data_IF_031407343549
#
_entry.id   IF_031407343549
#
_cell.length_a   1.000
_cell.length_b   1.000
_cell.length_c   1.000
_cell.angle_alpha   90.00
_cell.angle_beta   90.00
_cell.angle_gamma   90.00
#
_symmetry.space_group_name_H-M   'P 1'
#
loop_
_entity.id
_entity.type
_entity.pdbx_description
1 polymer ?
#
# COMPACT_ATOMS: atom_id res chain seq x y z
N UNK A 1 -17.48 5.87 -8.52
CA UNK A 1 -16.41 5.66 -7.04
C UNK A 1 -17.27 4.23 -6.25
N UNK A 2 -16.32 3.41 -6.19
CA UNK A 2 -16.90 1.84 -5.93
C UNK A 2 -16.50 1.96 -4.10
N UNK A 3 -17.34 1.42 -3.23
CA UNK A 3 -17.06 1.65 -1.73
C UNK A 3 -17.49 -0.37 -1.50
N UNK A 4 -16.19 -0.46 -1.45
CA UNK A 4 -15.88 -2.28 -0.67
C UNK A 4 -16.07 -2.11 0.99
N UNK A 5 -16.93 -2.87 1.68
CA UNK A 5 -17.49 -2.88 2.82
C UNK A 5 -17.01 -4.25 3.37
N UNK A 6 -15.85 -4.40 4.58
CA UNK A 6 -15.39 -5.66 5.01
C UNK A 6 -13.67 -5.23 4.92
N UNK A 7 -13.13 -6.00 5.62
CA UNK A 7 -11.49 -6.58 6.22
C UNK A 7 -11.43 -6.46 5.02
N UNK A 8 -10.04 -5.46 4.68
CA UNK A 8 -9.21 -5.42 3.12
C UNK A 8 -8.38 -6.65 3.15
N UNK A 9 -8.60 -7.81 4.07
CA UNK A 9 -7.74 -8.80 3.71
C UNK A 9 -8.92 -10.02 3.11
N UNK A 10 -9.78 -9.48 3.60
CA UNK A 10 -10.90 -10.09 3.11
C UNK A 10 -12.02 -10.07 1.53
N UNK A 11 -11.51 -8.63 1.13
CA UNK A 11 -12.29 -8.05 -0.14
C UNK A 11 -10.64 -7.75 -0.67
N UNK A 12 -9.93 -7.48 -0.49
CA UNK A 12 -9.19 -6.95 -1.70
C UNK A 12 -8.77 -8.16 -2.87
N UNK A 13 -8.25 -9.38 -1.80
CA UNK A 13 -8.13 -10.88 -3.08
C UNK A 13 -9.34 -11.11 -3.42
N UNK A 14 -10.76 -10.42 -3.25
CA UNK A 14 -11.98 -11.08 -4.59
C UNK A 14 -11.83 -9.56 -5.54
N UNK A 15 -11.33 -9.25 -5.72
CA UNK A 15 -11.30 -7.99 -6.88
C UNK A 15 -10.36 -8.23 -8.23
N UNK A 16 -11.04 -9.00 -8.97
CA UNK A 16 -10.67 -9.43 -10.32
C UNK A 16 -10.13 -8.23 -10.94
N UNK A 17 -8.72 -8.89 -11.10
CA UNK A 17 -8.07 -8.78 -11.59
C UNK A 17 -7.27 -8.55 -13.67
N UNK A 18 -6.82 -7.45 -14.19
CA UNK A 18 -6.84 -7.87 -15.44
C UNK A 18 -4.95 -7.87 -15.74
N UNK A 19 -4.88 -8.46 -16.75
CA UNK A 19 -3.72 -9.19 -17.32
C UNK A 19 -2.40 -7.65 -17.20
N UNK A 20 -3.35 -6.75 -17.43
CA UNK A 20 -2.32 -5.31 -17.22
C UNK A 20 -2.35 -4.60 -15.63
N UNK A 21 -2.95 -5.20 -15.16
CA UNK A 21 -3.10 -4.63 -13.18
C UNK A 21 -4.57 -3.42 -13.83
N UNK A 22 -5.03 -2.99 -12.54
CA UNK A 22 -6.21 -1.95 -12.33
C UNK A 22 -5.91 -0.86 -12.09
N UNK A 23 -5.26 -0.56 -10.39
CA UNK A 23 -4.36 0.05 -9.97
C UNK A 23 -3.78 1.00 -10.70
N UNK A 24 -3.62 2.74 -11.22
CA UNK A 24 -2.69 3.55 -11.25
C UNK A 24 -2.01 3.95 -10.25
N UNK A 25 -2.55 4.45 -9.13
CA UNK A 25 -1.97 4.29 -7.87
C UNK A 25 -2.77 4.00 -6.38
N UNK A 26 -2.05 3.83 -5.36
CA UNK A 26 -2.43 3.68 -4.23
C UNK A 26 -2.54 4.94 -3.25
N UNK A 27 -3.47 4.73 -2.10
CA UNK A 27 -3.27 5.46 -1.37
C UNK A 27 -3.64 4.68 0.15
N UNK A 28 -2.23 4.25 0.51
CA UNK A 28 -1.90 3.09 1.42
C UNK A 28 -2.43 4.11 2.64
N UNK A 29 -3.74 3.84 3.36
CA UNK A 29 -3.57 4.94 4.74
C UNK A 29 -4.47 4.19 5.57
N UNK A 30 -4.86 4.16 6.78
CA UNK A 30 -5.33 4.03 8.05
C UNK A 30 -4.77 4.21 9.31
N UNK A 31 -5.19 3.28 10.06
CA UNK A 31 -4.20 3.82 11.66
C UNK A 31 -3.01 3.40 11.30
N UNK A 32 -2.16 4.17 12.45
CA UNK A 32 -0.95 3.44 12.56
C UNK A 32 -0.40 2.47 12.53
N UNK A 33 0.48 1.53 12.12
CA UNK A 33 0.30 0.35 12.26
C UNK A 33 0.52 -0.45 13.95
N UNK A 34 1.10 0.79 14.86
CA UNK A 34 0.71 0.27 16.40
C UNK A 34 -0.26 0.26 16.60
N UNK A 35 -1.47 0.99 16.37
CA UNK A 35 -2.93 0.86 16.44
C UNK A 35 -3.38 -0.08 15.65
N UNK A 36 -3.63 -0.56 14.74
CA UNK A 36 -4.25 -1.27 13.57
C UNK A 36 -3.16 -2.20 13.38
N UNK A 37 -2.26 -3.52 13.53
CA UNK A 37 -0.94 -4.24 13.33
C UNK A 37 -1.98 -4.97 11.90
N UNK A 38 -3.28 -5.10 12.65
CA UNK A 38 -3.69 -6.75 11.45
C UNK A 38 -3.86 -6.07 9.76
N UNK A 39 -4.21 -4.78 10.07
CA UNK A 39 -4.10 -4.20 8.72
C UNK A 39 -2.70 -4.26 7.70
N UNK A 40 -1.50 -4.01 8.44
CA UNK A 40 -0.32 -3.97 8.02
C UNK A 40 0.25 -5.30 7.76
N UNK A 41 0.01 -6.56 7.20
CA UNK A 41 0.29 -7.89 6.32
C UNK A 41 1.12 -7.65 5.13
N UNK A 42 1.69 -8.42 5.24
CA UNK A 42 2.19 -8.97 4.22
C UNK A 42 1.62 -9.00 3.21
N UNK A 43 0.19 -10.45 2.80
CA UNK A 43 -0.50 -10.14 2.22
C UNK A 43 -1.24 -9.11 1.65
N UNK A 44 -1.80 -7.85 2.42
CA UNK A 44 -2.04 -6.81 1.86
C UNK A 44 -0.86 -6.07 0.94
N UNK A 45 0.18 -5.82 1.19
CA UNK A 45 1.18 -5.77 0.27
C UNK A 45 1.38 -6.28 -0.89
N UNK A 46 1.50 -7.62 -0.97
CA UNK A 46 1.21 -8.81 -2.32
C UNK A 46 -0.13 -8.04 -3.03
N UNK A 47 -1.37 -8.29 -2.16
CA UNK A 47 -2.45 -8.31 -3.06
C UNK A 47 -2.37 -6.78 -4.26
N UNK A 48 -2.09 -5.41 -3.86
CA UNK A 48 -1.65 -4.56 -3.55
C UNK A 48 -0.93 -4.63 -4.82
N UNK A 49 0.36 -5.36 -4.89
CA UNK A 49 0.86 -5.37 -5.95
C UNK A 49 0.25 -6.20 -6.99
N UNK A 50 -0.31 -7.23 -6.95
CA UNK A 50 -0.69 -7.63 -7.60
C UNK A 50 -1.87 -7.24 -9.07
N UNK A 51 -2.69 -6.75 -7.82
CA UNK A 51 -3.79 -5.11 -8.56
C UNK A 51 -3.55 -4.23 -9.35
N UNK A 52 -1.75 -3.73 -9.34
CA UNK A 52 -1.59 -2.20 -9.66
C UNK A 52 -0.85 -3.16 -11.36
N UNK A 53 -1.29 -1.69 -12.09
CA UNK A 53 -0.51 -1.69 -13.10
C UNK A 53 1.01 -1.27 -13.00
N UNK A 54 1.81 -1.75 -14.30
CA UNK A 54 3.08 -1.03 -14.36
C UNK A 54 3.66 -0.42 -14.06
N UNK A 55 4.53 0.76 -13.17
CA UNK A 55 4.77 1.74 -13.07
C UNK A 55 3.70 2.61 -11.62
N UNK A 56 2.71 1.66 -11.71
CA UNK A 56 1.71 2.20 -10.34
C UNK A 56 2.74 2.72 -8.88
N UNK A 57 1.89 3.71 -8.69
CA UNK A 57 2.86 5.11 -7.31
C UNK A 57 1.95 4.06 -6.09
N UNK A 58 2.00 4.25 -5.21
CA UNK A 58 1.76 4.28 -3.69
C UNK A 58 2.21 5.93 -3.35
N UNK A 59 1.75 6.05 -1.87
CA UNK A 59 1.95 6.91 -0.64
C UNK A 59 1.11 6.22 0.49
N UNK A 60 2.07 6.39 1.65
CA UNK A 60 1.41 6.48 2.66
C UNK A 60 1.92 6.93 3.81
N UNK A 61 1.24 7.26 4.76
CA UNK A 61 2.20 8.50 5.86
C UNK A 61 3.36 7.52 6.56
N UNK A 62 2.66 6.53 7.10
CA UNK A 62 4.12 5.47 8.17
C UNK A 62 5.30 5.31 7.13
N UNK A 63 6.32 5.49 8.38
CA UNK A 63 7.55 5.12 7.52
C UNK A 63 7.95 3.69 8.30
N UNK A 64 7.43 3.42 8.98
CA UNK A 64 7.54 1.77 9.69
C UNK A 64 8.15 1.27 9.12
N UNK A 65 9.39 0.44 9.77
CA UNK A 65 10.31 -0.66 9.58
C UNK A 65 9.84 -1.55 8.45
N UNK A 66 8.76 -2.27 9.31
CA UNK A 66 8.04 -3.76 8.78
C UNK A 66 7.18 -3.29 7.47
N UNK A 67 6.17 -1.77 7.36
CA UNK A 67 5.97 -1.92 6.10
C UNK A 67 6.52 -1.44 4.88
N UNK A 68 8.00 -0.57 4.92
CA UNK A 68 8.84 -0.10 3.82
C UNK A 68 9.97 -1.47 3.60
N UNK A 69 9.83 -2.53 4.21
CA UNK A 69 10.29 -4.09 3.91
C UNK A 69 9.11 -5.04 3.17
N UNK A 70 8.07 -4.64 3.99
CA UNK A 70 7.05 -5.49 3.39
C UNK A 70 6.84 -4.74 2.16
N UNK A 71 6.39 -3.83 1.81
CA UNK A 71 6.15 -3.54 0.41
C UNK A 71 7.48 -3.37 -0.77
N UNK A 72 8.64 -3.23 -0.34
CA UNK A 72 9.85 -3.85 -0.93
C UNK A 72 9.75 -5.48 -1.32
N UNK A 73 9.40 -6.37 -0.55
CA UNK A 73 9.20 -7.87 -0.61
C UNK A 73 7.79 -8.12 -1.56
N UNK A 74 7.03 -7.56 -2.37
CA UNK A 74 5.75 -7.30 -2.73
C UNK A 74 6.31 -6.43 -3.87
N UNK A 75 7.30 -6.10 -3.78
CA UNK A 75 7.64 -5.47 -5.62
C UNK A 75 7.91 -4.35 -5.64
N UNK A 76 7.61 -3.38 -4.46
CA UNK A 76 7.41 -1.88 -4.47
C UNK A 76 9.02 -1.03 -4.28
N UNK A 77 9.46 -0.46 -5.09
CA UNK A 77 10.58 0.71 -5.32
C UNK A 77 9.90 1.55 -3.90
N UNK A 78 10.70 1.15 -2.68
CA UNK A 78 10.17 2.38 -1.90
C UNK A 78 11.05 3.11 -1.26
N UNK A 79 10.51 4.43 -1.26
CA UNK A 79 11.72 5.60 -1.47
C UNK A 79 10.91 6.55 0.04
N UNK A 80 12.10 7.02 0.68
CA UNK A 80 11.66 8.04 1.60
C UNK A 80 11.55 9.53 1.47
N UNK A 81 10.31 10.07 1.21
CA UNK A 81 9.90 11.68 0.82
C UNK A 81 10.12 12.52 1.27
N UNK A 82 10.34 14.04 1.85
CA UNK A 82 10.16 14.76 2.71
C UNK A 82 9.03 15.46 2.61
N UNK A 83 8.44 15.43 3.85
CA UNK A 83 7.04 15.82 4.24
C UNK A 83 7.22 17.40 4.70
N UNK A 84 5.95 18.38 4.59
CA UNK A 84 5.78 19.19 4.57
C UNK A 84 5.17 19.77 5.71
N UNK A 85 5.41 20.83 6.85
CA UNK A 85 4.71 21.18 7.86
C UNK A 85 5.32 20.01 9.17
N UNK A 86 4.70 19.92 10.16
CA UNK A 86 4.69 19.41 11.38
C UNK A 86 5.60 17.93 11.33
N UNK A 87 4.83 16.82 9.92
CA UNK A 87 5.43 15.75 9.91
C UNK A 87 6.65 15.70 9.37
N UNK A 88 7.36 14.74 9.86
CA UNK A 88 8.98 14.50 9.72
C UNK A 88 9.22 14.03 7.98
N UNK A 89 8.59 12.78 7.69
CA UNK A 89 8.42 12.21 6.83
C UNK A 89 7.18 11.34 6.14
N UNK A 90 7.22 11.17 5.19
CA UNK A 90 6.14 9.85 4.41
C UNK A 90 6.92 8.68 3.42
N UNK A 91 5.94 7.90 3.07
CA UNK A 91 6.97 7.21 1.92
C UNK A 91 5.83 6.70 0.99
N UNK A 92 7.06 7.05 -0.31
CA UNK A 92 5.94 6.60 -1.33
C UNK A 92 7.06 5.98 -2.73
N UNK A 93 6.65 5.63 -3.61
CA UNK A 93 7.27 4.28 -4.31
C UNK A 93 6.15 4.15 -5.77
N UNK A 94 6.60 3.08 -6.59
CA UNK A 94 6.45 2.30 -7.28
C UNK A 94 7.08 1.00 -7.49
N UNK A 95 6.23 0.60 -8.74
CA UNK A 95 6.86 -0.93 -9.39
C UNK A 95 7.43 -0.86 -10.06
#
# INVERSE_FOLDING_TARGET
MDLWLGDVHDVLPKIENKPQGLIDTWFLDGFSPSKNPDMWTQSLFENMALLAKDQCHFATFTAAGHVKRGLREAGFKVQKQPAHGRKKRYVGGNN
#
